data_IF_928105211231
#
_entry.id   IF_928105211231
#
_cell.length_a   1.000
_cell.length_b   1.000
_cell.length_c   1.000
_cell.angle_alpha   90.00
_cell.angle_beta   90.00
_cell.angle_gamma   90.00
#
_symmetry.space_group_name_H-M   'P 1'
#
loop_
_entity.id
_entity.type
_entity.pdbx_description
1 polymer ?
#
# COMPACT_ATOMS: atom_id res chain seq x y z
N UNK A 1 -7.28 -3.93 23.07
CA UNK A 1 -8.19 -2.47 22.57
C UNK A 1 -9.73 -3.17 23.44
N UNK A 2 -9.48 -2.66 24.87
CA UNK A 2 -10.75 -2.69 25.48
C UNK A 2 -12.03 -1.96 24.96
N UNK A 3 -12.74 -2.26 25.61
CA UNK A 3 -14.40 -1.42 25.28
C UNK A 3 -14.40 -0.49 26.42
N UNK A 4 -13.72 -0.20 27.03
CA UNK A 4 -13.59 0.95 27.98
C UNK A 4 -13.01 2.10 27.09
N UNK A 5 -12.44 2.40 26.08
CA UNK A 5 -12.37 3.49 25.45
C UNK A 5 -13.76 3.76 24.90
N UNK A 6 -14.50 2.84 24.11
CA UNK A 6 -16.22 3.27 23.65
C UNK A 6 -16.83 3.87 24.67
N UNK A 7 -17.11 3.77 25.90
CA UNK A 7 -17.84 4.19 27.10
C UNK A 7 -17.24 5.54 27.55
N UNK A 8 -16.25 5.78 27.77
CA UNK A 8 -15.86 7.15 27.94
C UNK A 8 -15.70 8.38 26.69
N UNK A 9 -15.44 7.73 25.14
CA UNK A 9 -15.90 8.61 24.09
C UNK A 9 -17.26 9.52 24.10
N UNK A 10 -18.03 9.55 24.81
CA UNK A 10 -19.06 9.88 24.92
C UNK A 10 -19.40 11.43 25.42
N UNK A 11 -18.61 11.59 26.40
CA UNK A 11 -18.63 12.59 27.27
C UNK A 11 -18.08 13.84 26.55
N UNK A 12 -18.70 15.04 25.85
CA UNK A 12 -17.92 16.08 25.46
C UNK A 12 -16.71 16.64 25.53
N UNK A 13 -16.31 16.75 27.20
CA UNK A 13 -15.13 17.17 27.41
C UNK A 13 -13.56 15.47 27.18
N UNK A 14 -14.11 14.76 26.22
CA UNK A 14 -13.12 13.69 26.18
C UNK A 14 -13.10 14.12 24.96
N UNK A 15 -13.29 15.10 23.58
CA UNK A 15 -13.28 14.83 22.51
C UNK A 15 -11.86 14.17 21.66
N UNK A 16 -10.73 14.47 22.97
CA UNK A 16 -9.19 14.33 22.54
C UNK A 16 -9.14 13.04 22.37
N UNK A 17 -9.64 12.11 23.15
CA UNK A 17 -10.15 10.32 23.39
C UNK A 17 -10.17 9.69 21.82
N UNK A 18 -10.49 10.59 21.32
CA UNK A 18 -11.12 9.93 20.02
C UNK A 18 -10.22 9.70 18.78
N UNK A 19 -9.02 10.77 19.36
CA UNK A 19 -8.01 11.27 18.18
C UNK A 19 -6.09 10.43 18.56
N UNK A 20 -5.73 9.83 18.04
CA UNK A 20 -4.87 9.76 18.69
C UNK A 20 -3.67 10.96 18.37
N UNK A 21 -3.86 11.43 17.44
CA UNK A 21 -3.12 13.45 16.87
C UNK A 21 -4.27 13.51 16.71
N UNK A 22 -3.81 15.10 16.63
CA UNK A 22 -4.90 16.22 16.13
C UNK A 22 -3.40 16.89 15.27
N UNK A 23 -3.70 16.95 13.90
CA UNK A 23 -2.39 18.12 13.47
C UNK A 23 -2.97 18.78 12.39
N UNK A 24 -2.59 19.75 11.96
CA UNK A 24 -2.93 20.73 10.74
C UNK A 24 -2.76 19.63 9.63
N UNK A 25 -4.11 20.03 8.39
CA UNK A 25 -4.19 19.11 7.45
C UNK A 25 -3.55 20.09 6.14
N UNK A 26 -2.61 19.25 5.73
CA UNK A 26 -1.81 19.82 4.74
C UNK A 26 -1.68 19.28 3.36
N UNK A 27 -2.28 17.91 3.65
CA UNK A 27 -2.00 17.00 2.54
C UNK A 27 -3.48 16.73 2.02
N UNK A 28 -3.58 16.96 0.94
CA UNK A 28 -5.34 16.16 0.47
C UNK A 28 -5.53 14.98 0.05
N UNK A 29 -4.19 14.80 -0.13
CA UNK A 29 -4.57 13.00 -0.45
C UNK A 29 -4.21 12.04 1.51
N UNK A 30 -4.07 12.88 2.14
CA UNK A 30 -3.35 11.98 3.71
C UNK A 30 -3.71 12.78 4.54
N UNK A 31 -4.61 12.04 5.73
CA UNK A 31 -4.85 13.00 6.93
C UNK A 31 -3.14 12.40 7.32
N UNK A 32 -3.49 13.71 8.18
CA UNK A 32 -2.37 14.19 9.80
C UNK A 32 -2.66 13.82 10.92
N UNK A 33 -3.85 13.56 11.14
CA UNK A 33 -4.68 13.35 12.01
C UNK A 33 -4.84 12.19 12.48
N UNK A 34 -4.86 11.14 13.53
CA UNK A 34 -5.15 9.81 13.51
C UNK A 34 -6.22 9.71 14.10
N UNK A 35 -7.73 9.23 13.94
CA UNK A 35 -8.42 9.07 14.97
C UNK A 35 -8.43 7.48 15.01
N UNK A 36 -8.82 7.17 16.24
CA UNK A 36 -8.94 5.49 16.83
C UNK A 36 -9.85 4.89 16.72
N UNK A 37 -10.80 5.52 16.44
CA UNK A 37 -12.10 5.11 15.41
C UNK A 37 -12.14 4.30 14.53
N UNK A 38 -11.85 5.39 13.86
CA UNK A 38 -11.59 4.84 12.04
C UNK A 38 -10.72 3.50 11.85
N UNK A 39 -9.23 3.66 12.90
CA UNK A 39 -8.43 2.84 13.07
C UNK A 39 -9.21 1.13 13.01
N UNK A 40 -9.80 1.47 14.55
CA UNK A 40 -10.77 0.22 14.77
C UNK A 40 -11.96 -0.34 14.23
N UNK A 41 -12.67 0.80 13.15
CA UNK A 41 -13.55 0.46 12.02
C UNK A 41 -13.17 -0.23 10.95
N UNK A 42 -11.86 0.04 10.34
CA UNK A 42 -11.16 -0.73 9.38
C UNK A 42 -10.52 -2.15 9.59
N UNK A 43 -10.24 -2.21 11.29
CA UNK A 43 -9.65 -3.51 11.68
C UNK A 43 -10.85 -4.22 11.76
N UNK A 44 -11.97 -4.12 12.58
CA UNK A 44 -13.06 -4.58 12.25
C UNK A 44 -13.57 -5.43 10.99
N UNK A 45 -13.67 -4.56 10.11
CA UNK A 45 -13.82 -5.13 8.67
C UNK A 45 -12.80 -5.82 8.38
N UNK A 46 -11.51 -5.68 8.22
CA UNK A 46 -10.35 -6.86 7.71
C UNK A 46 -10.85 -7.90 8.33
N UNK A 47 -11.13 -7.67 9.46
CA UNK A 47 -11.61 -9.27 10.60
C UNK A 47 -12.57 -9.70 9.58
N UNK A 48 -13.88 -8.76 9.35
CA UNK A 48 -14.94 -9.59 9.10
C UNK A 48 -14.47 -10.18 7.24
N UNK A 49 -13.75 -9.30 6.34
CA UNK A 49 -13.39 -9.45 5.46
C UNK A 49 -12.67 -10.99 5.16
N UNK A 50 -11.56 -11.06 6.43
CA UNK A 50 -10.86 -12.60 6.56
C UNK A 50 -12.02 -13.77 6.65
N UNK A 51 -13.30 -13.26 7.65
CA UNK A 51 -13.84 -14.88 8.10
C UNK A 51 -14.85 -14.93 6.13
N UNK A 52 -14.99 -14.32 5.52
CA UNK A 52 -15.46 -14.31 4.30
C UNK A 52 -14.85 -15.19 3.17
N UNK A 53 -12.81 -14.62 2.97
CA UNK A 53 -11.93 -15.32 2.49
C UNK A 53 -12.29 -16.85 3.34
N UNK A 54 -12.25 -17.06 4.21
CA UNK A 54 -11.79 -18.59 4.65
C UNK A 54 -13.29 -19.06 4.27
N UNK A 55 -14.48 -18.71 4.37
CA UNK A 55 -15.69 -19.02 4.38
C UNK A 55 -15.64 -19.73 2.86
N UNK A 56 -15.32 -18.85 1.69
CA UNK A 56 -14.96 -19.01 0.35
C UNK A 56 -14.17 -20.35 0.27
N UNK A 57 -12.91 -20.03 0.72
CA UNK A 57 -11.56 -21.45 0.66
C UNK A 57 -12.27 -22.35 0.87
N UNK A 58 -13.36 -22.88 2.08
CA UNK A 58 -13.36 -23.95 1.89
C UNK A 58 -14.72 -24.52 1.46
N UNK A 59 -14.94 -24.03 0.40
CA UNK A 59 -16.09 -24.99 -0.63
C UNK A 59 -15.59 -24.73 -2.04
N UNK A 60 -15.43 -25.32 -2.98
CA UNK A 60 -15.25 -25.39 -4.23
C UNK A 60 -16.19 -24.53 -4.95
N UNK A 61 -17.98 -24.76 -4.70
CA UNK A 61 -18.65 -24.20 -5.14
C UNK A 61 -18.54 -22.30 -5.16
N UNK A 62 -17.82 -21.95 -3.83
CA UNK A 62 -17.47 -20.62 -3.69
C UNK A 62 -16.49 -20.13 -4.79
N UNK A 63 -15.10 -20.81 -4.56
CA UNK A 63 -13.97 -20.45 -5.16
C UNK A 63 -14.42 -20.34 -7.18
N UNK A 64 -15.21 -21.48 -7.06
CA UNK A 64 -15.58 -21.25 -8.78
C UNK A 64 -16.41 -19.88 -9.25
N UNK A 65 -16.95 -19.27 -7.92
CA UNK A 65 -17.49 -17.67 -8.25
C UNK A 65 -17.02 -16.38 -8.17
N UNK A 66 -15.59 -16.82 -7.69
CA UNK A 66 -14.66 -16.06 -7.79
C UNK A 66 -14.40 -15.44 -8.99
N UNK A 67 -14.37 -13.96 -9.06
CA UNK A 67 -13.92 -13.69 -10.64
C UNK A 67 -12.19 -13.77 -10.41
N UNK A 68 -11.63 -13.49 -11.58
CA UNK A 68 -10.52 -13.25 -11.88
C UNK A 68 -9.85 -11.64 -11.04
N UNK A 69 -8.91 -11.54 -10.20
CA UNK A 69 -8.61 -10.54 -9.57
C UNK A 69 -7.12 -10.03 -10.20
N UNK A 70 -7.34 -8.88 -9.87
CA UNK A 70 -5.54 -8.05 -10.60
C UNK A 70 -5.28 -6.84 -9.28
N UNK A 71 -4.31 -6.76 -8.63
CA UNK A 71 -4.04 -6.33 -7.50
C UNK A 71 -2.21 -5.89 -7.53
N UNK A 72 -2.05 -4.65 -7.24
CA UNK A 72 -0.89 -4.06 -7.06
C UNK A 72 -0.43 -3.62 -5.88
N UNK A 73 1.15 -3.97 -5.25
CA UNK A 73 1.07 -3.91 -3.64
C UNK A 73 2.91 -3.44 -3.69
N UNK A 74 3.15 -2.65 -3.40
CA UNK A 74 4.34 -2.51 -3.03
C UNK A 74 5.65 -3.34 -1.58
N UNK A 75 6.17 -4.15 -1.88
CA UNK A 75 6.82 -4.75 -1.26
C UNK A 75 7.02 -4.57 0.37
N UNK A 76 7.77 -2.87 0.46
CA UNK A 76 8.15 -2.33 1.25
C UNK A 76 7.05 -1.35 2.20
N UNK A 77 5.30 -2.17 1.90
CA UNK A 77 4.84 -1.46 2.71
C UNK A 77 4.47 -1.20 4.35
N UNK A 78 4.77 -0.35 4.79
CA UNK A 78 4.67 -0.23 6.17
C UNK A 78 3.32 -0.24 7.03
N UNK A 79 2.43 0.26 6.01
CA UNK A 79 0.81 0.55 6.73
C UNK A 79 -0.30 -0.95 5.90
N UNK A 80 0.12 -1.48 4.97
CA UNK A 80 -0.58 -2.66 4.63
C UNK A 80 0.11 -4.40 4.58
N UNK A 81 0.02 -4.52 5.24
CA UNK A 81 0.55 -6.13 5.27
C UNK A 81 0.76 -6.67 4.17
N UNK A 82 1.93 -7.03 3.32
CA UNK A 82 2.06 -8.05 2.12
C UNK A 82 1.65 -9.10 2.19
N UNK A 83 1.98 -9.77 3.05
CA UNK A 83 1.65 -11.44 3.53
C UNK A 83 0.25 -11.87 3.38
N UNK A 84 -0.64 -11.18 3.79
CA UNK A 84 -2.07 -10.82 3.76
C UNK A 84 -2.72 -11.00 2.22
N UNK A 85 -2.01 -10.34 1.24
CA UNK A 85 -2.25 -9.90 -0.05
C UNK A 85 -2.41 -11.31 -0.83
N UNK A 86 -0.61 -11.93 -0.24
CA UNK A 86 -0.72 -13.03 -0.73
C UNK A 86 -1.47 -14.15 -0.17
N UNK A 87 -1.13 -14.33 0.88
CA UNK A 87 -2.77 -15.21 1.58
C UNK A 87 -3.83 -15.22 1.07
N UNK A 88 -3.92 -13.98 0.93
CA UNK A 88 -5.76 -14.00 -0.21
C UNK A 88 -5.58 -14.68 -1.47
N UNK A 89 -4.59 -14.40 -2.03
CA UNK A 89 -4.55 -14.83 -3.79
C UNK A 89 -4.47 -16.55 -3.47
N UNK A 90 -3.59 -16.84 -2.73
CA UNK A 90 -2.97 -18.22 -2.37
C UNK A 90 -4.42 -19.11 -2.16
N UNK A 91 -5.43 -18.61 -1.25
CA UNK A 91 -6.43 -19.37 -0.82
C UNK A 91 -7.69 -19.20 -1.74
N UNK A 92 -7.81 -18.08 -2.11
CA UNK A 92 -9.48 -17.86 -3.35
C UNK A 92 -8.86 -17.24 -4.98
N UNK A 93 -8.00 -16.76 -5.37
CA UNK A 93 -7.85 -16.22 -6.38
C UNK A 93 -7.60 -17.39 -7.47
N UNK A 94 -8.36 -16.97 -8.83
CA UNK A 94 -8.58 -17.98 -9.54
C UNK A 94 -7.10 -18.14 -10.57
N UNK A 95 -7.05 -18.78 -11.10
CA UNK A 95 -5.98 -18.76 -12.25
C UNK A 95 -5.67 -17.66 -12.87
N UNK A 96 -6.41 -16.98 -13.46
CA UNK A 96 -6.15 -16.12 -14.38
C UNK A 96 -5.75 -14.74 -13.52
N UNK A 97 -5.68 -14.66 -12.38
CA UNK A 97 -5.83 -13.15 -11.82
C UNK A 97 -4.28 -13.32 -11.45
N UNK A 98 -3.73 -12.09 -11.37
CA UNK A 98 -2.29 -11.14 -11.46
C UNK A 98 -1.87 -10.30 -10.34
N UNK A 99 -0.85 -10.69 -9.36
CA UNK A 99 -0.49 -9.96 -8.43
C UNK A 99 0.92 -9.32 -8.70
N UNK A 100 0.78 -7.95 -9.29
CA UNK A 100 1.94 -7.06 -9.30
C UNK A 100 2.64 -6.51 -8.15
N UNK A 101 3.76 -6.79 -7.67
CA UNK A 101 5.06 -6.51 -6.60
C UNK A 101 5.52 -5.69 -7.06
N UNK A 102 5.81 -4.46 -6.39
CA UNK A 102 6.72 -3.51 -7.00
C UNK A 102 8.20 -3.38 -6.04
N UNK A 103 8.49 -3.95 -6.60
CA UNK A 103 10.26 -4.27 -5.87
C UNK A 103 10.94 -3.59 -5.34
N UNK A 104 12.47 -3.24 -5.34
CA UNK A 104 13.30 -1.93 -4.97
C UNK A 104 14.31 -1.74 -6.23
N UNK A 105 14.76 -0.68 -6.02
CA UNK A 105 15.93 -0.30 -6.80
C UNK A 105 17.28 -0.43 -5.90
N UNK A 106 17.93 -1.65 -7.33
CA UNK A 106 18.76 -2.20 -6.98
C UNK A 106 20.26 -1.25 -6.63
N UNK A 107 20.53 -0.31 -7.49
CA UNK A 107 21.18 1.06 -8.00
C UNK A 107 21.77 1.27 -5.67
N UNK A 108 20.86 0.86 -5.13
CA UNK A 108 21.16 1.50 -3.48
C UNK A 108 21.51 0.79 -2.42
N UNK A 109 22.33 -0.35 -3.21
CA UNK A 109 22.61 -1.55 -2.97
C UNK A 109 24.07 -1.74 -1.28
N UNK A 110 24.04 -1.17 -1.64
CA UNK A 110 25.20 -0.26 -0.42
C UNK A 110 24.87 0.15 0.35
N UNK A 111 23.54 0.65 0.88
CA UNK A 111 23.10 1.14 1.87
C UNK A 111 21.48 0.82 2.37
N UNK A 112 20.74 -0.20 1.48
CA UNK A 112 19.69 -0.91 1.67
C UNK A 112 20.08 -2.17 2.67
N UNK A 113 19.04 -2.25 3.33
CA UNK A 113 19.75 -3.98 4.24
C UNK A 113 19.42 -5.32 3.50
N UNK A 114 20.62 -6.13 3.97
CA UNK A 114 20.59 -7.64 2.67
C UNK A 114 19.40 -7.91 2.84
N UNK A 115 18.19 -8.22 4.45
CA UNK A 115 16.89 -8.84 4.16
C UNK A 115 16.21 -8.13 2.90
N UNK A 116 16.52 -7.07 2.87
CA UNK A 116 15.66 -5.94 1.70
C UNK A 116 16.21 -6.47 0.51
N UNK A 117 17.38 -7.16 0.32
CA UNK A 117 18.46 -7.15 -1.03
C UNK A 117 17.96 -8.66 -1.57
N UNK A 118 18.00 -9.71 0.00
CA UNK A 118 17.89 -10.90 -0.90
C UNK A 118 16.39 -11.65 -0.89
N UNK A 119 15.16 -10.61 -0.93
CA UNK A 119 13.84 -11.10 -0.99
C UNK A 119 13.68 -11.87 -2.49
N UNK A 120 12.91 -13.03 -2.18
CA UNK A 120 12.73 -13.02 -3.70
C UNK A 120 11.07 -14.05 -3.57
N UNK A 121 10.03 -13.91 -4.38
CA UNK A 121 8.90 -14.35 -4.95
C UNK A 121 8.88 -15.60 -3.94
N UNK A 122 10.04 -16.64 -4.44
CA UNK A 122 10.06 -18.12 -3.79
C UNK A 122 10.16 -18.11 -2.13
N UNK A 123 10.54 -16.93 -1.50
CA UNK A 123 9.89 -17.53 0.11
C UNK A 123 8.60 -16.69 0.66
N UNK A 124 7.64 -16.15 -0.24
CA UNK A 124 6.46 -15.96 0.23
C UNK A 124 6.09 -17.41 0.10
N UNK A 125 5.00 -17.32 1.69
CA UNK A 125 3.82 -18.84 1.65
C UNK A 125 3.13 -19.06 0.61
N UNK A 126 2.75 -20.45 0.74
CA UNK A 126 1.70 -20.36 -0.67
C UNK A 126 2.52 -20.80 -2.21
N UNK A 127 1.67 -21.93 -2.28
CA UNK A 127 2.42 -22.30 -4.16
C UNK A 127 1.18 -21.68 -5.05
N UNK A 128 0.41 -21.66 -5.12
CA UNK A 128 -0.34 -20.83 -6.27
C UNK A 128 -0.52 -19.68 -6.40
N UNK A 129 -0.12 -18.66 -5.40
CA UNK A 129 0.06 -17.23 -5.27
C UNK A 129 1.20 -16.81 -6.12
N UNK A 130 2.45 -17.79 -6.37
CA UNK A 130 3.65 -17.81 -6.95
C UNK A 130 3.27 -17.57 -8.76
N UNK A 131 2.45 -18.82 -8.57
CA UNK A 131 2.38 -18.36 -10.21
C UNK A 131 1.58 -17.33 -10.82
N UNK A 132 0.75 -16.33 -9.91
CA UNK A 132 0.16 -14.94 -10.36
C UNK A 132 1.33 -13.84 -10.11
N UNK A 133 2.25 -14.25 -9.46
CA UNK A 133 3.09 -13.00 -9.12
C UNK A 133 3.95 -12.45 -10.51
N UNK A 134 4.06 -11.41 -10.50
CA UNK A 134 4.95 -10.80 -11.28
C UNK A 134 5.50 -9.43 -10.60
N UNK A 135 7.01 -9.23 -11.27
CA UNK A 135 7.37 -7.79 -10.53
C UNK A 135 7.42 -6.25 -11.48
N UNK A 136 7.17 -5.28 -10.59
CA UNK A 136 7.48 -4.15 -11.47
C UNK A 136 8.61 -3.49 -10.51
N UNK A 137 9.23 -2.58 -11.39
CA UNK A 137 9.24 -2.78 -13.00
C UNK A 137 9.47 -4.04 -13.68
N UNK A 138 8.77 -4.14 -14.82
CA UNK A 138 9.10 -6.08 -15.35
C UNK A 138 10.82 -5.80 -15.93
N UNK A 139 11.41 -4.69 -16.42
CA UNK A 139 12.74 -4.73 -16.81
C UNK A 139 13.48 -4.45 -15.93
N UNK A 140 13.78 -4.64 -14.54
CA UNK A 140 14.12 -3.97 -13.27
C UNK A 140 14.70 -2.38 -13.70
N UNK A 141 13.84 -1.39 -14.73
CA UNK A 141 14.47 -0.36 -14.57
C UNK A 141 13.93 1.08 -13.55
N UNK A 142 14.81 1.39 -12.26
CA UNK A 142 14.44 2.25 -11.53
C UNK A 142 14.63 3.62 -12.05
N UNK A 143 13.94 4.95 -11.93
CA UNK A 143 14.61 6.11 -11.87
C UNK A 143 15.69 6.75 -11.05
N UNK A 144 16.65 7.20 -11.05
CA UNK A 144 17.57 7.88 -10.82
C UNK A 144 17.98 7.82 -8.71
N UNK A 145 16.40 8.67 -8.77
CA UNK A 145 16.30 8.79 -7.20
C UNK A 145 15.83 8.50 -6.19
N UNK A 146 15.42 7.24 -6.84
CA UNK A 146 13.92 6.52 -6.53
C UNK A 146 14.10 5.07 -6.15
N UNK A 147 13.98 4.58 -5.24
CA UNK A 147 14.53 3.10 -4.32
C UNK A 147 13.14 2.26 -4.10
N UNK A 148 11.83 3.03 -3.83
CA UNK A 148 10.71 2.11 -3.47
C UNK A 148 9.60 2.97 -3.52
N UNK A 149 8.27 2.35 -4.11
CA UNK A 149 7.48 2.94 -4.53
C UNK A 149 6.52 2.69 -3.07
N UNK A 150 5.45 3.24 -2.43
CA UNK A 150 5.20 3.46 -1.49
C UNK A 150 3.55 3.43 -1.81
N UNK A 151 2.57 2.62 -0.91
CA UNK A 151 1.48 1.88 -1.14
C UNK A 151 0.22 3.33 -1.45
N UNK A 152 0.59 4.41 -0.86
CA UNK A 152 -0.09 5.94 -1.29
C UNK A 152 0.31 6.34 -2.80
N UNK A 153 1.32 5.87 -3.00
CA UNK A 153 1.66 6.86 -4.52
C UNK A 153 1.58 5.56 -5.63
N UNK A 154 1.07 4.84 -5.58
CA UNK A 154 0.60 3.20 -6.54
C UNK A 154 -0.89 3.78 -7.15
N UNK A 155 -1.76 4.45 -6.36
CA UNK A 155 -2.61 5.05 -7.96
C UNK A 155 -2.43 6.47 -8.28
N UNK A 156 -1.14 7.07 -8.06
CA UNK A 156 -0.91 8.68 -8.42
C UNK A 156 0.06 8.55 -9.65
N UNK A 157 -0.51 8.86 -11.05
CA UNK A 157 0.37 9.21 -11.93
C UNK A 157 1.67 10.05 -11.75
N UNK A 158 2.51 9.89 -12.76
CA UNK A 158 3.65 10.72 -12.73
C UNK A 158 3.25 12.61 -13.35
N UNK A 159 1.99 11.82 -13.82
CA UNK A 159 1.47 13.70 -14.69
C UNK A 159 0.34 13.95 -13.97
N UNK A 160 -0.02 13.51 -12.57
CA UNK A 160 -0.98 14.28 -11.72
C UNK A 160 -0.41 15.53 -11.27
N UNK A 161 -1.80 16.73 -11.70
CA UNK A 161 -1.02 18.10 -11.53
C UNK A 161 -1.12 18.36 -10.16
N UNK A 162 -1.18 17.69 -8.99
CA UNK A 162 -0.92 17.89 -7.65
C UNK A 162 0.38 16.89 -7.48
N UNK A 163 0.39 16.07 -7.21
CA UNK A 163 1.40 14.60 -6.80
C UNK A 163 1.69 14.12 -7.81
N UNK A 164 2.19 14.41 -8.64
CA UNK A 164 2.81 14.24 -10.16
C UNK A 164 4.53 14.70 -10.09
N UNK A 165 5.34 14.03 -10.71
CA UNK A 165 6.82 14.41 -10.85
C UNK A 165 7.33 15.77 -11.31
N UNK A 166 6.10 16.70 -11.78
CA UNK A 166 6.76 18.30 -12.32
C UNK A 166 5.60 19.06 -11.98
N UNK A 167 4.98 18.17 -10.67
CA UNK A 167 3.65 18.76 -9.43
C UNK A 167 4.53 20.00 -8.55
N UNK A 168 4.01 20.60 -7.58
CA UNK A 168 4.17 21.50 -6.64
C UNK A 168 4.21 20.91 -5.54
N UNK A 169 3.82 19.41 -5.36
CA UNK A 169 3.92 18.55 -4.26
C UNK A 169 4.54 17.52 -4.03
N UNK A 170 4.18 16.91 -5.40
CA UNK A 170 5.18 15.89 -5.87
C UNK A 170 6.53 15.76 -6.21
N UNK A 171 6.65 16.65 -6.79
CA UNK A 171 8.60 17.28 -7.22
C UNK A 171 9.16 18.05 -6.25
N UNK A 172 8.71 18.21 -4.73
CA UNK A 172 9.24 19.46 -4.30
C UNK A 172 10.32 18.48 -3.68
N UNK A 173 11.37 18.88 -3.97
CA UNK A 173 12.33 18.73 -3.33
C UNK A 173 13.31 19.64 -2.20
N UNK A 174 12.67 19.99 -1.25
CA UNK A 174 12.75 21.30 -0.10
C UNK A 174 14.76 20.33 0.17
N UNK A 175 15.36 21.29 0.10
CA UNK A 175 16.98 21.15 1.19
C UNK A 175 16.60 22.56 1.79
N UNK A 176 17.62 21.93 2.95
CA UNK A 176 17.29 23.35 3.82
C UNK A 176 18.38 22.98 5.65
N UNK A 177 18.77 23.85 5.85
CA UNK A 177 19.13 23.50 7.58
C UNK A 177 17.85 22.57 8.37
N UNK A 178 18.14 21.74 9.36
CA UNK A 178 17.31 21.05 10.40
C UNK A 178 16.64 21.77 11.18
N UNK A 179 15.44 21.51 11.57
CA UNK A 179 13.96 22.48 12.13
C UNK A 179 13.83 23.76 12.01
N UNK A 180 14.44 24.26 10.79
CA UNK A 180 14.14 25.70 10.27
C UNK A 180 12.07 25.51 9.95
N UNK A 181 12.45 24.86 9.30
CA UNK A 181 10.21 24.24 9.04
C UNK A 181 10.01 24.21 10.18
N UNK A 182 8.44 24.62 10.45
CA UNK A 182 7.68 24.56 11.50
C UNK A 182 6.53 23.57 11.55
N UNK A 183 6.84 22.55 10.58
CA UNK A 183 6.04 21.67 10.09
C UNK A 183 6.93 20.23 9.62
N UNK A 184 5.42 19.30 10.48
CA UNK A 184 6.74 18.04 10.44
C UNK A 184 6.39 16.81 9.18
N UNK A 185 6.65 17.91 8.44
CA UNK A 185 5.76 17.37 6.97
C UNK A 185 6.94 16.52 6.31
N UNK A 186 6.79 15.14 6.21
CA UNK A 186 7.62 14.33 5.09
C UNK A 186 7.46 14.18 4.19
N UNK A 187 8.16 15.28 3.66
CA UNK A 187 8.70 16.17 2.06
C UNK A 187 9.03 14.44 1.80
N UNK A 188 10.24 13.56 2.26
CA UNK A 188 11.10 12.56 1.88
C UNK A 188 10.46 11.10 0.66
N UNK A 189 9.13 11.29 1.49
CA UNK A 189 7.89 10.13 1.06
C UNK A 189 7.73 10.36 -0.55
N UNK A 190 8.42 9.34 -1.51
CA UNK A 190 7.47 9.71 -2.72
C UNK A 190 5.98 9.43 -2.78
N UNK A 191 5.29 10.17 -3.58
CA UNK A 191 4.04 10.63 -3.77
C UNK A 191 3.37 10.27 -5.33
N UNK A 192 4.15 10.31 -6.10
CA UNK A 192 3.49 9.41 -7.35
C UNK A 192 3.97 8.26 -7.83
N UNK A 193 3.42 7.37 -8.66
CA UNK A 193 3.99 5.77 -9.28
C UNK A 193 4.84 6.55 -10.56
N UNK A 194 6.44 6.24 -10.51
CA UNK A 194 6.59 6.23 -11.74
C UNK A 194 6.92 5.21 -12.39
N UNK A 195 6.24 3.96 -12.25
CA UNK A 195 5.94 3.05 -13.42
C UNK A 195 4.18 3.10 -13.45
N UNK A 196 3.06 4.25 -12.93
CA UNK A 196 1.80 4.19 -13.36
C UNK A 196 1.10 3.73 -14.98
N UNK A 197 2.68 4.14 -15.97
CA UNK A 197 2.35 3.92 -17.23
C UNK A 197 2.13 2.06 -17.79
N UNK A 198 3.17 1.38 -16.94
CA UNK A 198 3.31 0.29 -16.49
C UNK A 198 2.14 -0.70 -15.88
N UNK A 199 1.52 0.28 -15.06
CA UNK A 199 0.38 -0.43 -14.34
C UNK A 199 -0.58 -0.49 -15.13
N UNK A 200 -0.96 1.24 -15.35
CA UNK A 200 -2.32 1.12 -16.59
C UNK A 200 -2.20 0.45 -17.74
N UNK A 201 -1.24 0.18 -18.26
CA UNK A 201 -1.51 -1.04 -19.02
C UNK A 201 -2.17 -2.60 -18.88
N UNK A 202 -1.60 -2.93 -17.52
CA UNK A 202 -1.46 -3.84 -17.07
C UNK A 202 -3.08 -4.15 -16.72
N UNK A 203 -3.70 -2.92 -15.99
CA UNK A 203 -4.86 -3.08 -16.06
C UNK A 203 -5.60 -3.35 -17.22
N UNK A 204 -5.40 -2.40 -18.27
CA UNK A 204 -6.17 -2.26 -19.14
C UNK A 204 -6.05 -3.90 -20.30
N UNK A 205 -5.06 -4.40 -20.32
CA UNK A 205 -4.88 -5.79 -20.54
C UNK A 205 -5.77 -7.02 -19.63
N UNK A 206 -5.57 -6.65 -18.50
CA UNK A 206 -6.67 -7.54 -17.53
C UNK A 206 -8.08 -7.45 -17.77
N UNK A 207 -9.11 -6.13 -17.97
CA UNK A 207 -9.93 -5.55 -18.47
C UNK A 207 -10.48 -5.98 -19.59
N UNK A 208 -9.55 -6.33 -20.63
CA UNK A 208 -9.78 -6.51 -21.91
C UNK A 208 -10.28 -8.36 -22.49
N UNK A 209 -9.26 -8.57 -21.48
CA UNK A 209 -9.78 -9.85 -21.41
C UNK A 209 -11.18 -10.73 -20.99
#
# INVERSE_FOLDING_TARGET
FTKLHEIFSWIPSFYKFKWQSIEPEYDPYRYSSWSFNAGYQIYRLAKKNWKLVKKVSSRDEYLEKVPPMIAFQSRLDATVLPEKVYELYDLIAPAASQLFIFDVSRRYRSILPDDVLNWSVNMIPGDRVKDMIRTIPGDGSWPESIYAVSHLSVPISEEDAVYGENSLIGGLNLKGEKAVLKTGIDFERLRYNPFFPEMEEKVMDFVSE
#
